data_IF_789700536667
#
_entry.id   IF_789700536667
#
_cell.length_a   1.000
_cell.length_b   1.000
_cell.length_c   1.000
_cell.angle_alpha   90.00
_cell.angle_beta   90.00
_cell.angle_gamma   90.00
#
_symmetry.space_group_name_H-M   'P 1'
#
loop_
_entity.id
_entity.type
_entity.pdbx_description
1 polymer ?
#
# COMPACT_ATOMS: atom_id res chain seq x y z
N UNK A 1 17.61 -3.26 1.74
CA UNK A 1 16.71 -2.12 2.08
C UNK A 1 16.13 -1.15 0.28
N UNK A 2 15.17 -1.34 0.40
CA UNK A 2 14.71 -0.57 -0.77
C UNK A 2 14.31 1.25 -1.18
N UNK A 3 14.30 1.40 0.56
CA UNK A 3 14.02 2.73 1.23
C UNK A 3 12.88 3.39 0.41
N UNK A 4 12.20 2.12 0.10
CA UNK A 4 10.19 2.74 0.22
C UNK A 4 9.76 3.46 2.42
N UNK A 5 8.56 3.88 2.03
CA UNK A 5 8.42 4.79 3.28
C UNK A 5 7.72 3.17 3.77
N UNK A 6 6.83 3.17 4.90
CA UNK A 6 6.49 2.10 5.69
C UNK A 6 4.36 2.50 5.85
N UNK A 7 4.32 3.48 4.94
CA UNK A 7 2.99 4.63 5.31
C UNK A 7 2.10 3.81 3.95
N UNK A 8 1.08 3.36 4.95
CA UNK A 8 -0.16 2.34 4.10
C UNK A 8 -1.11 3.14 3.55
N UNK A 9 -2.07 2.75 3.25
CA UNK A 9 -3.46 2.93 2.56
C UNK A 9 -4.64 2.77 3.08
N UNK A 10 -5.57 3.12 2.65
CA UNK A 10 -6.98 2.72 2.96
C UNK A 10 -7.58 1.85 2.04
N UNK A 11 -8.06 0.62 2.16
CA UNK A 11 -8.83 -0.52 1.06
C UNK A 11 -9.88 -0.98 1.51
N UNK A 12 -10.84 -0.40 0.70
CA UNK A 12 -12.49 -0.16 0.88
C UNK A 12 -12.98 -0.72 -0.58
N UNK A 13 -14.20 -0.50 -0.51
CA UNK A 13 -15.23 -0.45 -1.70
C UNK A 13 -15.99 0.64 -2.19
N UNK A 14 -15.55 0.95 -3.21
CA UNK A 14 -16.46 1.93 -3.99
C UNK A 14 -18.01 2.08 -3.56
N UNK A 15 -18.33 3.36 -3.38
CA UNK A 15 -20.10 3.32 -3.24
C UNK A 15 -20.51 5.25 -3.49
N UNK A 16 -22.12 4.88 -4.17
CA UNK A 16 -22.08 6.19 -4.30
C UNK A 16 -23.61 6.35 -3.04
N UNK A 17 -23.18 8.02 -2.66
CA UNK A 17 -23.99 8.43 -1.06
C UNK A 17 -24.18 9.99 -1.68
N UNK A 18 -25.28 10.14 -1.49
CA UNK A 18 -25.71 11.57 -1.91
C UNK A 18 -25.24 12.11 -3.01
N UNK A 19 -25.00 11.17 -4.37
CA UNK A 19 -25.00 11.71 -5.25
C UNK A 19 -23.19 11.70 -5.58
N UNK A 20 -22.20 11.15 -4.54
CA UNK A 20 -21.08 11.48 -4.40
C UNK A 20 -20.27 10.36 -4.51
N UNK A 21 -19.44 10.34 -4.84
CA UNK A 21 -18.46 8.90 -4.42
C UNK A 21 -17.62 8.44 -3.66
N UNK A 22 -17.85 7.76 -3.17
CA UNK A 22 -17.59 7.39 -1.79
C UNK A 22 -16.46 6.11 -1.64
N UNK A 23 -16.07 5.54 -0.39
CA UNK A 23 -15.38 4.73 -0.02
C UNK A 23 -15.57 3.98 1.27
N UNK A 24 -16.76 3.15 1.38
CA UNK A 24 -17.41 2.38 2.63
C UNK A 24 -16.77 1.02 3.02
N UNK A 25 -17.05 0.51 4.13
CA UNK A 25 -15.90 -0.71 4.68
C UNK A 25 -14.26 -0.43 4.71
N UNK A 26 -14.01 0.67 4.50
CA UNK A 26 -12.60 1.04 4.34
C UNK A 26 -12.03 0.65 5.94
N UNK A 27 -10.77 0.13 5.45
CA UNK A 27 -10.13 -0.23 6.90
C UNK A 27 -8.34 0.38 6.17
N UNK A 28 -7.55 0.92 7.33
CA UNK A 28 -6.06 1.39 7.08
C UNK A 28 -5.26 -0.11 7.37
N UNK A 29 -4.64 -0.44 6.33
CA UNK A 29 -3.54 -1.33 5.81
C UNK A 29 -2.01 -1.03 5.95
N UNK A 30 -1.14 -1.13 6.73
CA UNK A 30 0.12 -1.10 7.18
C UNK A 30 1.26 -1.55 5.77
N UNK A 31 1.69 -0.09 5.19
CA UNK A 31 2.61 -0.32 4.39
C UNK A 31 3.87 -1.51 4.39
N UNK A 32 4.46 -1.36 5.48
CA UNK A 32 5.25 -2.74 5.65
C UNK A 32 4.96 -4.22 5.55
N UNK A 33 3.48 -4.63 6.12
CA UNK A 33 2.82 -5.82 5.43
C UNK A 33 2.33 -6.26 4.52
N UNK A 34 2.75 -5.46 3.36
CA UNK A 34 2.90 -5.79 2.09
C UNK A 34 3.71 -5.40 1.28
N UNK A 35 5.30 -5.24 1.80
CA UNK A 35 6.59 -4.94 0.72
C UNK A 35 7.21 -6.49 1.01
N UNK A 36 7.80 -6.83 0.11
CA UNK A 36 8.88 -7.75 0.01
C UNK A 36 9.91 -7.59 1.07
N UNK A 37 10.49 -8.94 0.99
CA UNK A 37 11.82 -9.18 1.81
C UNK A 37 12.66 -7.96 1.24
N UNK A 38 13.91 -7.83 2.73
CA UNK A 38 15.03 -6.62 2.34
C UNK A 38 15.80 -7.48 1.05
N UNK A 39 16.28 -8.89 1.56
CA UNK A 39 16.70 -9.88 0.68
C UNK A 39 15.91 -9.72 -1.11
N UNK A 40 15.18 -9.65 -1.41
CA UNK A 40 14.45 -10.07 -2.79
C UNK A 40 14.70 -8.24 -3.14
N UNK A 41 14.08 -7.26 -2.60
CA UNK A 41 14.64 -6.06 -2.95
C UNK A 41 16.07 -5.21 -3.53
N UNK A 42 16.81 -6.12 -2.65
CA UNK A 42 18.21 -6.06 -2.78
C UNK A 42 18.30 -6.71 -3.85
N UNK A 43 17.64 -7.60 -4.97
CA UNK A 43 18.43 -8.24 -6.03
C UNK A 43 17.35 -7.10 -6.63
N UNK A 44 17.05 -6.60 -6.80
CA UNK A 44 15.47 -5.64 -7.73
C UNK A 44 16.78 -4.30 -8.52
N UNK A 45 17.10 -3.73 -7.64
CA UNK A 45 18.28 -2.37 -7.30
C UNK A 45 19.51 -2.85 -7.92
N UNK A 46 19.34 -2.39 -9.01
CA UNK A 46 20.95 -1.81 -9.70
C UNK A 46 21.99 -1.98 -8.53
N UNK A 47 23.07 -3.04 -9.06
CA UNK A 47 24.39 -3.07 -8.65
C UNK A 47 25.26 -2.21 -9.35
N UNK A 48 25.76 -1.61 -8.90
CA UNK A 48 27.33 -0.43 -9.09
C UNK A 48 27.87 -1.22 -8.24
#
# INVERSE_FOLDING_TARGET
IDHQSTMGAFVGKTALKDGKGIMVDSVYRKGSDYLPSDAEVDKLRPKD
#
